data_IF_670809802947
#
_entry.id   IF_670809802947
#
_cell.length_a   1.000
_cell.length_b   1.000
_cell.length_c   1.000
_cell.angle_alpha   90.00
_cell.angle_beta   90.00
_cell.angle_gamma   90.00
#
_symmetry.space_group_name_H-M   'P 1'
#
loop_
_entity.id
_entity.type
_entity.pdbx_description
1 polymer ?
#
# COMPACT_ATOMS: atom_id res chain seq x y z
N UNK A 1 -5.23 35.87 93.38
CA UNK A 1 -4.78 35.24 94.32
C UNK A 1 -5.21 33.77 94.03
N UNK A 2 -4.19 33.21 94.44
CA UNK A 2 -2.85 32.48 94.15
C UNK A 2 -2.35 31.42 93.57
N UNK A 3 -1.04 31.45 92.47
CA UNK A 3 -0.22 30.48 92.44
C UNK A 3 0.17 29.68 94.00
N UNK A 4 0.20 28.12 93.85
CA UNK A 4 1.75 28.40 93.20
C UNK A 4 2.37 26.90 92.99
N UNK A 5 3.35 26.85 92.68
CA UNK A 5 4.52 26.12 92.41
C UNK A 5 4.69 24.65 91.81
N UNK A 6 5.74 24.79 90.93
CA UNK A 6 6.54 24.40 91.10
C UNK A 6 6.92 22.10 91.44
N UNK A 7 7.38 21.26 90.52
CA UNK A 7 8.25 20.72 90.81
C UNK A 7 9.07 20.07 89.57
N UNK A 8 10.75 20.10 89.08
CA UNK A 8 11.41 19.37 88.78
C UNK A 8 11.55 17.90 88.92
N UNK A 9 11.78 17.01 87.76
CA UNK A 9 12.62 15.85 88.06
C UNK A 9 12.63 15.53 86.47
N UNK A 10 14.31 15.27 85.82
CA UNK A 10 15.29 14.81 85.49
C UNK A 10 14.86 13.68 84.96
N UNK A 11 15.10 13.42 84.36
CA UNK A 11 16.24 12.41 83.72
C UNK A 11 15.74 11.80 82.60
N UNK A 12 16.39 11.39 81.18
CA UNK A 12 17.52 9.89 80.82
C UNK A 12 17.29 9.87 79.07
N UNK A 13 18.62 10.43 78.62
CA UNK A 13 18.49 9.75 76.84
C UNK A 13 18.15 8.54 76.80
N UNK A 14 17.67 8.51 75.80
CA UNK A 14 17.99 7.18 75.08
C UNK A 14 17.80 7.79 73.62
N UNK A 15 19.19 7.27 73.07
CA UNK A 15 19.67 7.23 71.78
C UNK A 15 19.21 6.05 71.12
N UNK A 16 17.83 6.12 70.25
CA UNK A 16 17.84 5.10 69.30
C UNK A 16 18.05 5.76 67.75
N UNK A 17 19.00 5.17 67.93
CA UNK A 17 19.68 5.67 66.25
C UNK A 17 19.22 4.40 65.14
N UNK A 18 17.65 4.83 65.18
CA UNK A 18 16.89 3.94 64.18
C UNK A 18 17.70 4.16 62.17
N UNK A 19 18.74 3.52 61.88
CA UNK A 19 18.98 2.81 60.66
C UNK A 19 17.96 2.76 60.27
N UNK A 20 17.12 3.36 59.45
CA UNK A 20 16.40 2.94 58.49
C UNK A 20 17.68 2.68 57.02
N UNK A 21 17.82 1.34 56.93
CA UNK A 21 18.67 1.00 56.02
C UNK A 21 17.85 1.12 54.63
N UNK A 22 18.13 1.88 54.04
CA UNK A 22 17.68 2.17 52.80
C UNK A 22 18.68 0.61 52.07
N UNK A 23 17.28 -0.36 51.90
CA UNK A 23 17.18 -1.15 50.48
C UNK A 23 17.66 -0.59 50.06
N UNK A 24 18.51 -0.74 48.97
CA UNK A 24 18.73 -0.18 47.44
C UNK A 24 17.42 -1.31 46.47
N UNK A 25 16.63 -0.28 46.09
CA UNK A 25 15.86 -1.34 45.57
C UNK A 25 17.01 -1.85 44.49
N UNK A 26 16.82 -3.22 44.71
CA UNK A 26 17.57 -4.39 43.20
C UNK A 26 16.23 -3.93 42.40
N UNK A 27 16.74 -3.07 41.25
CA UNK A 27 16.20 -2.69 40.18
C UNK A 27 16.42 -4.38 39.27
N UNK A 28 15.40 -4.72 39.68
CA UNK A 28 15.22 -6.38 39.07
C UNK A 28 15.06 -6.10 37.39
N UNK A 29 16.75 -6.22 36.80
CA UNK A 29 17.11 -5.78 35.36
C UNK A 29 15.59 -7.36 35.19
N UNK A 30 14.61 -6.61 34.73
CA UNK A 30 13.75 -8.01 34.05
C UNK A 30 14.97 -8.09 32.59
N UNK A 31 15.56 -9.85 32.74
CA UNK A 31 16.18 -10.19 31.90
C UNK A 31 14.85 -10.34 30.89
N UNK A 32 15.33 -9.68 29.69
CA UNK A 32 14.59 -9.61 28.45
C UNK A 32 14.37 -11.53 27.88
N UNK A 33 13.73 -11.60 27.69
CA UNK A 33 13.28 -13.34 27.42
C UNK A 33 13.86 -13.56 26.18
N UNK A 34 14.78 -14.99 25.63
CA UNK A 34 14.87 -14.90 24.81
C UNK A 34 14.24 -15.50 23.75
N UNK A 35 13.79 -15.30 22.68
CA UNK A 35 12.72 -16.05 21.38
C UNK A 35 13.08 -16.69 20.57
N UNK A 36 14.25 -16.48 20.40
CA UNK A 36 15.74 -16.88 19.03
C UNK A 36 16.64 -16.95 19.85
N UNK A 37 17.52 -17.51 18.96
CA UNK A 37 19.16 -17.54 18.72
C UNK A 37 19.28 -18.24 17.12
N UNK A 38 20.13 -17.46 16.62
CA UNK A 38 20.57 -17.67 15.52
C UNK A 38 21.95 -17.64 15.44
N UNK A 39 22.46 -18.69 15.32
CA UNK A 39 24.02 -18.71 15.24
C UNK A 39 24.98 -18.45 16.82
N UNK A 40 25.23 -17.61 16.73
CA UNK A 40 25.33 -16.54 18.14
C UNK A 40 24.89 -15.65 18.42
N UNK A 41 23.81 -14.91 17.57
CA UNK A 41 23.30 -13.59 18.32
C UNK A 41 22.19 -14.01 18.54
N UNK A 42 21.22 -13.63 19.53
CA UNK A 42 20.23 -14.31 20.34
C UNK A 42 19.30 -12.56 19.58
N UNK A 43 17.99 -13.01 19.91
CA UNK A 43 16.52 -12.01 19.68
C UNK A 43 16.24 -12.25 20.61
N UNK A 44 15.74 -11.23 21.20
CA UNK A 44 15.06 -11.18 22.59
C UNK A 44 13.24 -10.92 22.13
N UNK A 45 12.39 -10.77 23.01
CA UNK A 45 11.03 -10.70 23.26
C UNK A 45 10.97 -9.25 22.85
N UNK A 46 11.50 -8.37 23.87
CA UNK A 46 11.75 -6.59 23.32
C UNK A 46 12.05 -6.59 22.42
N UNK A 47 12.75 -6.91 21.24
CA UNK A 47 12.98 -6.83 20.39
C UNK A 47 12.05 -7.26 18.92
N UNK A 48 11.61 -7.98 19.19
CA UNK A 48 10.40 -8.89 18.47
C UNK A 48 8.92 -8.13 18.81
N UNK A 49 8.86 -7.28 20.00
CA UNK A 49 7.45 -6.99 20.53
C UNK A 49 7.94 -5.13 19.59
N UNK A 50 9.15 -4.91 19.61
CA UNK A 50 9.00 -3.24 18.40
C UNK A 50 9.08 -3.78 16.89
N UNK A 51 9.70 -4.87 16.86
CA UNK A 51 9.28 -5.13 15.54
C UNK A 51 7.77 -5.08 15.08
N UNK A 52 7.34 -5.46 15.34
CA UNK A 52 5.51 -5.77 15.59
C UNK A 52 4.44 -4.83 16.11
N UNK A 53 4.96 -4.16 16.88
CA UNK A 53 4.35 -3.12 17.75
C UNK A 53 2.99 -2.72 16.51
N UNK A 54 3.21 -1.73 16.12
CA UNK A 54 2.73 -1.06 14.77
C UNK A 54 1.65 -2.14 13.92
N UNK A 55 2.00 -3.25 14.00
CA UNK A 55 0.89 -4.36 12.83
C UNK A 55 0.10 -4.88 14.46
N UNK A 56 0.60 -5.10 15.60
CA UNK A 56 -0.37 -5.55 16.51
C UNK A 56 -1.47 -4.55 16.91
N UNK A 57 -0.73 -3.70 16.71
CA UNK A 57 -2.10 -1.91 17.21
C UNK A 57 -3.26 -2.27 16.23
N UNK A 58 -2.50 -1.95 15.31
CA UNK A 58 -4.13 -1.89 13.81
C UNK A 58 -4.71 -3.36 14.19
N UNK A 59 -3.94 -4.50 14.68
CA UNK A 59 -4.45 -6.13 14.11
C UNK A 59 -5.94 -5.73 15.74
N UNK A 60 -5.14 -5.10 16.91
CA UNK A 60 -6.15 -4.86 18.06
C UNK A 60 -7.57 -3.70 17.85
N UNK A 61 -6.98 -2.79 17.12
CA UNK A 61 -8.03 -1.98 16.45
C UNK A 61 -9.39 -2.93 15.63
N UNK A 62 -9.28 -3.73 14.58
CA UNK A 62 -9.66 -4.21 13.81
C UNK A 62 -10.74 -5.79 13.97
N UNK A 63 -10.00 -6.48 14.91
CA UNK A 63 -10.04 -7.73 15.50
C UNK A 63 -10.39 -7.82 17.16
N UNK A 64 -11.40 -9.03 17.72
CA UNK A 64 -11.34 -9.59 19.14
C UNK A 64 -11.77 -10.67 19.26
N UNK A 65 -11.46 -10.68 20.11
CA UNK A 65 -11.57 -12.65 20.43
C UNK A 65 -10.56 -13.65 20.35
N UNK A 66 -11.12 -14.73 19.76
CA UNK A 66 -10.24 -15.95 19.44
C UNK A 66 -9.33 -15.35 18.08
N UNK A 67 -10.12 -15.10 17.37
CA UNK A 67 -9.63 -14.29 15.87
C UNK A 67 -8.37 -13.25 16.28
N UNK A 68 -8.65 -12.38 17.01
CA UNK A 68 -7.52 -11.66 17.32
C UNK A 68 -5.94 -12.30 18.04
N UNK A 69 -6.43 -13.01 19.22
CA UNK A 69 -5.30 -14.25 19.46
C UNK A 69 -4.61 -14.96 18.65
N UNK A 70 -5.36 -15.44 17.49
CA UNK A 70 -4.48 -16.05 16.50
C UNK A 70 -3.98 -15.07 15.56
N UNK A 71 -4.49 -14.11 15.18
CA UNK A 71 -3.09 -13.01 14.46
C UNK A 71 -2.57 -12.46 15.17
N UNK A 72 -2.53 -11.96 16.54
CA UNK A 72 -1.47 -12.06 17.21
C UNK A 72 -0.60 -12.83 17.26
N UNK A 73 -0.51 -14.35 17.61
CA UNK A 73 0.16 -15.11 17.06
C UNK A 73 1.19 -15.43 16.03
N UNK A 74 0.01 -15.42 15.22
CA UNK A 74 0.94 -14.75 13.60
C UNK A 74 1.61 -13.92 13.41
N UNK A 75 1.11 -13.14 13.73
CA UNK A 75 2.05 -11.57 13.65
C UNK A 75 3.39 -11.81 13.81
N UNK A 76 3.62 -12.73 15.17
CA UNK A 76 4.44 -12.49 16.15
C UNK A 76 5.35 -13.59 15.51
N UNK A 77 4.99 -14.47 14.74
CA UNK A 77 5.51 -15.55 14.62
C UNK A 77 6.08 -15.05 12.91
N UNK A 78 5.75 -14.28 12.14
CA UNK A 78 6.11 -13.72 11.00
C UNK A 78 6.95 -12.39 11.22
N UNK A 79 7.07 -11.85 12.09
CA UNK A 79 7.77 -10.93 12.67
C UNK A 79 9.07 -11.50 12.57
N UNK A 80 8.93 -12.99 13.65
CA UNK A 80 10.12 -13.29 14.42
C UNK A 80 10.97 -14.25 13.04
N UNK A 81 10.53 -14.75 12.59
CA UNK A 81 10.90 -15.42 11.28
C UNK A 81 11.80 -14.42 10.15
N UNK A 82 11.27 -13.06 10.25
CA UNK A 82 11.71 -11.71 9.09
C UNK A 82 13.07 -11.73 9.87
N UNK A 83 12.98 -11.11 11.33
CA UNK A 83 14.75 -11.16 12.71
C UNK A 83 15.40 -11.87 11.92
N UNK A 84 14.88 -13.25 12.30
CA UNK A 84 15.88 -13.90 11.97
C UNK A 84 16.40 -14.23 10.22
N UNK A 85 15.61 -14.34 9.37
CA UNK A 85 16.26 -13.82 7.93
C UNK A 85 17.33 -12.86 7.83
N UNK A 86 17.04 -11.65 8.61
CA UNK A 86 17.66 -10.71 8.43
C UNK A 86 19.26 -10.67 9.44
N UNK A 87 19.13 -10.97 10.64
CA UNK A 87 20.40 -11.85 11.06
C UNK A 87 21.10 -12.67 10.49
N UNK A 88 20.11 -13.76 10.00
CA UNK A 88 21.48 -14.21 9.51
C UNK A 88 22.24 -13.86 7.80
N UNK A 89 21.11 -13.25 7.35
CA UNK A 89 21.42 -12.52 6.10
C UNK A 89 22.91 -11.73 6.37
N UNK A 90 22.66 -10.57 7.67
CA UNK A 90 23.60 -9.83 7.94
C UNK A 90 25.05 -10.16 8.53
N UNK A 91 25.47 -11.57 8.92
CA UNK A 91 26.39 -12.36 9.08
C UNK A 91 26.75 -13.44 8.21
N UNK A 92 25.88 -13.29 7.09
CA UNK A 92 26.19 -14.53 5.54
C UNK A 92 27.22 -13.07 5.14
N UNK A 93 26.71 -11.81 4.83
CA UNK A 93 27.33 -10.86 4.19
C UNK A 93 28.73 -10.24 4.44
N UNK A 94 28.50 -9.94 6.23
CA UNK A 94 29.99 -9.83 6.69
C UNK A 94 30.99 -10.86 6.79
N UNK A 95 30.52 -12.15 6.68
CA UNK A 95 31.73 -13.59 5.96
C UNK A 95 31.72 -13.00 4.74
N UNK A 96 31.06 -12.75 3.97
CA UNK A 96 31.63 -12.71 2.84
C UNK A 96 31.83 -11.37 2.48
N UNK A 97 32.56 -10.58 3.57
CA UNK A 97 33.11 -9.51 3.17
C UNK A 97 32.78 -8.10 2.68
N UNK A 98 30.76 -8.19 2.23
CA UNK A 98 30.12 -7.23 2.04
C UNK A 98 29.76 -6.27 2.90
N UNK A 99 29.95 -5.20 2.12
CA UNK A 99 30.37 -4.01 3.12
C UNK A 99 29.07 -2.67 2.49
N UNK A 100 28.53 -1.88 3.67
CA UNK A 100 27.65 -0.78 3.29
C UNK A 100 28.25 0.66 3.64
N UNK A 101 28.61 1.72 2.82
CA UNK A 101 29.53 2.88 2.91
C UNK A 101 28.41 3.56 3.70
N UNK A 102 29.17 4.88 4.63
CA UNK A 102 28.38 5.67 4.80
C UNK A 102 27.60 6.61 3.74
N UNK A 103 27.94 6.71 2.88
CA UNK A 103 27.06 7.40 1.73
C UNK A 103 26.17 6.34 1.11
N UNK A 104 25.98 5.34 1.25
CA UNK A 104 24.63 4.87 1.15
C UNK A 104 24.06 4.34 1.98
N UNK A 105 24.14 4.66 3.47
CA UNK A 105 23.07 5.12 4.16
C UNK A 105 22.43 6.75 4.31
N UNK A 106 23.50 7.29 4.13
CA UNK A 106 22.99 8.88 3.90
C UNK A 106 21.91 8.63 2.86
N UNK A 107 22.24 7.94 1.50
CA UNK A 107 21.39 7.90 0.50
C UNK A 107 19.77 6.86 0.45
N UNK A 108 20.13 6.62 1.63
CA UNK A 108 18.72 5.40 2.01
C UNK A 108 17.67 6.46 2.81
N UNK A 109 18.47 7.05 3.76
CA UNK A 109 17.73 8.23 5.08
C UNK A 109 17.15 9.28 3.98
N UNK A 110 17.74 9.87 2.98
CA UNK A 110 17.07 10.57 1.90
C UNK A 110 16.23 9.95 1.11
N UNK A 111 16.36 8.97 0.86
CA UNK A 111 15.35 8.17 -0.08
C UNK A 111 14.13 7.48 0.40
N UNK A 112 13.89 7.61 2.00
CA UNK A 112 12.95 6.97 2.80
C UNK A 112 12.24 8.39 3.16
N UNK A 113 12.93 9.68 3.74
CA UNK A 113 12.55 11.02 3.83
C UNK A 113 11.45 11.34 2.36
N UNK A 114 11.86 11.50 1.06
CA UNK A 114 10.87 11.43 0.09
C UNK A 114 9.86 10.73 -0.13
N UNK A 115 10.19 9.54 0.74
CA UNK A 115 8.81 8.00 0.83
C UNK A 115 7.70 8.59 1.86
N UNK A 116 8.07 10.25 2.36
CA UNK A 116 6.90 10.26 3.49
C UNK A 116 7.58 9.68 4.73
N UNK A 117 8.79 8.91 4.88
CA UNK A 117 9.10 8.03 6.41
C UNK A 117 10.22 8.83 7.14
N UNK A 118 10.12 8.99 8.34
CA UNK A 118 11.07 10.19 9.45
C UNK A 118 12.14 9.35 9.68
N UNK A 119 13.39 8.93 9.44
CA UNK A 119 13.86 8.27 9.80
C UNK A 119 15.06 9.44 10.73
N UNK A 120 15.07 9.13 12.39
CA UNK A 120 16.38 9.79 12.68
C UNK A 120 17.93 9.16 12.88
N UNK A 121 18.55 10.08 11.59
CA UNK A 121 19.95 10.34 11.59
C UNK A 121 20.70 10.31 12.46
N UNK A 122 20.52 10.86 13.75
CA UNK A 122 21.32 10.57 15.36
C UNK A 122 21.22 9.23 15.97
N UNK A 123 19.89 8.73 15.71
CA UNK A 123 19.76 7.32 16.34
C UNK A 123 20.21 6.15 15.64
N UNK A 124 21.51 5.84 16.91
CA UNK A 124 22.40 4.71 15.99
C UNK A 124 21.55 3.18 15.61
N UNK A 125 20.34 3.32 16.77
CA UNK A 125 19.59 1.80 16.15
C UNK A 125 18.87 2.05 15.02
N UNK A 126 18.41 3.40 14.46
CA UNK A 126 17.69 3.33 13.42
C UNK A 126 18.87 2.95 12.28
N UNK A 127 19.85 3.73 12.42
CA UNK A 127 20.85 4.02 11.13
C UNK A 127 21.59 2.43 11.58
N UNK A 128 21.88 1.49 12.31
CA UNK A 128 22.17 0.30 12.33
C UNK A 128 21.17 -0.82 11.12
N UNK A 129 19.58 0.10 11.49
CA UNK A 129 18.49 -1.04 11.27
C UNK A 129 19.01 -1.27 9.48
N UNK A 130 18.83 0.14 9.07
CA UNK A 130 19.16 0.64 7.67
C UNK A 130 20.41 0.40 7.12
N UNK A 131 21.51 0.28 7.72
CA UNK A 131 22.75 -0.45 7.03
C UNK A 131 22.18 -1.39 6.93
N UNK A 132 21.71 -2.41 8.31
CA UNK A 132 21.73 -4.06 8.24
C UNK A 132 20.55 -4.20 6.76
N UNK A 133 19.20 -3.81 6.80
CA UNK A 133 18.86 -3.85 5.45
C UNK A 133 19.61 -3.70 4.47
N UNK A 134 20.56 -2.53 4.00
CA UNK A 134 21.37 -2.08 2.85
C UNK A 134 22.62 -3.30 2.53
N UNK A 135 22.86 -3.87 3.54
CA UNK A 135 23.75 -5.21 3.86
C UNK A 135 23.38 -6.05 3.21
N UNK A 136 21.46 -6.87 4.03
CA UNK A 136 20.55 -7.76 3.31
C UNK A 136 20.72 -7.67 2.13
N UNK A 137 20.25 -6.25 1.32
CA UNK A 137 19.77 -6.30 -0.11
C UNK A 137 21.20 -6.58 -1.07
N UNK A 138 22.53 -5.99 -0.82
CA UNK A 138 23.66 -6.13 -1.35
C UNK A 138 23.87 -7.97 -1.86
N UNK A 139 23.61 -8.32 -0.49
CA UNK A 139 24.12 -9.75 -0.30
C UNK A 139 22.93 -10.52 -1.16
N UNK A 140 21.62 -10.41 -1.09
CA UNK A 140 20.69 -10.86 -2.31
C UNK A 140 20.82 -10.56 -3.78
N UNK A 141 21.43 -9.20 -3.83
CA UNK A 141 21.63 -8.83 -5.14
C UNK A 141 22.69 -9.82 -5.82
N UNK A 142 23.72 -9.85 -4.68
CA UNK A 142 25.33 -10.99 -5.39
C UNK A 142 24.66 -12.10 -4.91
N UNK A 143 23.38 -12.87 -4.47
CA UNK A 143 23.98 -14.12 -4.36
C UNK A 143 22.16 -14.35 -4.81
N UNK A 144 21.74 -14.19 -5.56
CA UNK A 144 20.50 -14.45 -5.84
C UNK A 144 20.53 -13.90 -7.08
N UNK A 145 20.14 -12.38 -7.38
CA UNK A 145 19.55 -11.38 -8.43
C UNK A 145 20.67 -11.94 -9.56
N UNK A 146 21.95 -11.69 -9.07
CA UNK A 146 23.02 -11.37 -10.09
C UNK A 146 23.39 -12.52 -11.15
N UNK A 147 23.16 -13.56 -10.37
CA UNK A 147 23.00 -14.81 -11.60
C UNK A 147 21.50 -15.45 -12.54
N UNK A 148 20.48 -14.66 -12.44
CA UNK A 148 19.31 -14.91 -12.66
C UNK A 148 19.45 -14.10 -14.28
N UNK A 149 18.89 -15.19 -14.89
CA UNK A 149 18.30 -14.60 -16.71
C UNK A 149 17.16 -14.96 -17.08
N UNK A 150 16.55 -13.95 -17.59
CA UNK A 150 15.24 -13.85 -18.36
C UNK A 150 15.36 -14.35 -19.75
N UNK A 151 15.44 -15.15 -20.24
CA UNK A 151 14.84 -15.31 -21.85
C UNK A 151 14.11 -14.73 -22.16
N UNK A 152 14.02 -14.35 -23.47
CA UNK A 152 12.92 -13.91 -24.29
C UNK A 152 11.45 -14.61 -24.34
N UNK A 153 12.18 -16.24 -24.77
CA UNK A 153 11.12 -17.31 -24.05
C UNK A 153 10.19 -17.42 -23.35
N UNK A 154 11.01 -16.86 -22.04
CA UNK A 154 10.08 -16.77 -20.72
C UNK A 154 9.04 -15.93 -21.12
N UNK A 155 9.66 -14.33 -21.50
CA UNK A 155 8.81 -13.27 -21.45
C UNK A 155 7.68 -13.93 -22.52
N UNK A 156 7.75 -14.54 -23.56
CA UNK A 156 6.72 -14.66 -24.26
C UNK A 156 5.53 -15.61 -23.51
N UNK A 157 6.14 -16.41 -23.31
CA UNK A 157 5.23 -17.53 -22.59
C UNK A 157 4.46 -17.14 -21.44
N UNK A 158 5.10 -15.95 -20.83
CA UNK A 158 4.32 -15.34 -19.25
C UNK A 158 3.29 -14.81 -19.73
N UNK A 159 3.50 -14.09 -21.16
CA UNK A 159 2.44 -12.91 -21.38
C UNK A 159 1.38 -14.06 -21.99
N UNK A 160 2.07 -15.05 -22.86
CA UNK A 160 0.68 -15.77 -23.51
C UNK A 160 -0.16 -16.56 -22.27
N UNK A 161 0.16 -16.59 -21.08
CA UNK A 161 -0.44 -17.42 -20.02
C UNK A 161 -0.95 -16.45 -18.95
N UNK A 162 -0.70 -15.49 -19.45
CA UNK A 162 -1.33 -13.95 -18.44
C UNK A 162 -1.73 -12.80 -19.48
N UNK A 163 -2.43 -13.34 -20.62
CA UNK A 163 -2.77 -12.38 -21.27
C UNK A 163 -4.31 -11.08 -20.92
N UNK A 164 -4.89 -11.91 -19.87
CA UNK A 164 -5.42 -11.12 -18.83
C UNK A 164 -5.33 -10.02 -18.45
N UNK A 165 -4.14 -10.06 -17.87
CA UNK A 165 -3.31 -8.82 -17.32
C UNK A 165 -2.99 -7.54 -18.06
N UNK A 166 -2.94 -7.98 -19.57
CA UNK A 166 -2.56 -6.89 -20.65
C UNK A 166 -4.11 -6.37 -21.38
N UNK A 167 -5.07 -6.62 -20.85
CA UNK A 167 -6.28 -6.49 -21.31
C UNK A 167 -6.69 -5.09 -21.69
N UNK A 168 -6.92 -4.39 -22.54
CA UNK A 168 -7.53 -2.89 -22.66
C UNK A 168 -9.31 -3.06 -22.57
N UNK A 169 -9.24 -2.09 -21.75
CA UNK A 169 -10.83 -2.61 -22.00
C UNK A 169 -11.57 -1.78 -22.78
N UNK A 170 -12.47 -2.32 -23.14
CA UNK A 170 -13.75 -1.92 -24.31
C UNK A 170 -13.62 -0.26 -24.60
N UNK A 171 -13.77 0.13 -25.83
CA UNK A 171 -13.58 1.50 -25.96
C UNK A 171 -14.98 1.82 -26.43
N UNK A 172 -15.79 2.71 -26.32
CA UNK A 172 -17.20 3.02 -27.44
C UNK A 172 -16.84 4.92 -27.67
N UNK A 173 -17.28 4.79 -28.95
CA UNK A 173 -17.21 5.93 -29.73
C UNK A 173 -18.57 6.65 -29.33
N UNK A 174 -18.90 7.53 -28.63
CA UNK A 174 -19.87 8.43 -28.60
C UNK A 174 -19.85 9.71 -29.04
N UNK A 175 -21.42 10.47 -28.85
CA UNK A 175 -21.53 11.49 -29.23
C UNK A 175 -22.65 11.98 -28.36
N UNK A 176 -22.45 13.50 -28.30
CA UNK A 176 -23.38 13.60 -26.86
C UNK A 176 -24.09 15.20 -27.17
N UNK A 177 -25.24 15.21 -26.53
CA UNK A 177 -26.44 16.38 -26.36
C UNK A 177 -26.04 16.71 -24.75
N UNK A 178 -25.35 17.92 -24.50
CA UNK A 178 -25.60 17.94 -23.22
C UNK A 178 -26.19 19.40 -22.89
N UNK A 179 -27.76 19.29 -22.39
CA UNK A 179 -28.38 20.41 -21.91
C UNK A 179 -27.93 21.04 -20.74
N UNK A 180 -27.01 21.56 -20.10
CA UNK A 180 -26.46 22.28 -19.06
C UNK A 180 -27.67 22.68 -18.33
N UNK A 181 -27.52 22.54 -16.38
CA UNK A 181 -27.93 22.98 -15.64
C UNK A 181 -27.28 24.33 -15.21
N UNK A 182 -27.14 25.33 -15.62
CA UNK A 182 -26.61 26.46 -14.85
C UNK A 182 -27.37 26.68 -14.39
N UNK A 183 -26.57 28.19 -13.34
CA UNK A 183 -27.26 29.06 -11.99
C UNK A 183 -28.37 29.80 -12.30
N UNK A 184 -29.38 29.36 -11.62
CA UNK A 184 -30.88 29.96 -12.17
C UNK A 184 -32.07 28.76 -13.28
N UNK A 185 -31.01 27.76 -13.63
CA UNK A 185 -31.99 27.13 -14.74
C UNK A 185 -32.99 26.33 -13.37
N UNK A 186 -34.27 26.11 -14.38
CA UNK A 186 -34.88 25.18 -13.73
C UNK A 186 -34.73 23.66 -13.61
N UNK A 187 -34.66 22.76 -13.16
CA UNK A 187 -34.29 21.12 -13.46
C UNK A 187 -35.64 20.76 -14.67
N UNK A 188 -37.04 21.21 -14.00
CA UNK A 188 -37.97 20.98 -14.67
C UNK A 188 -37.87 21.39 -16.48
N UNK A 189 -37.52 22.80 -16.38
CA UNK A 189 -37.18 23.13 -17.71
C UNK A 189 -36.23 22.63 -18.73
N UNK A 190 -34.87 22.21 -18.15
CA UNK A 190 -34.01 21.57 -18.54
C UNK A 190 -34.61 19.93 -18.93
N UNK A 191 -35.08 19.35 -18.54
CA UNK A 191 -35.85 18.11 -18.66
C UNK A 191 -36.52 18.00 -19.87
N UNK A 192 -37.53 19.05 -19.68
CA UNK A 192 -38.66 19.18 -21.10
C UNK A 192 -37.95 19.29 -21.85
N UNK A 193 -36.42 20.59 -22.33
CA UNK A 193 -35.77 20.90 -23.07
C UNK A 193 -34.92 19.81 -23.92
N UNK A 194 -34.55 18.67 -22.74
CA UNK A 194 -34.21 17.52 -23.17
C UNK A 194 -35.09 16.27 -23.91
N UNK A 195 -35.77 16.39 -23.37
CA UNK A 195 -37.01 15.37 -24.23
C UNK A 195 -37.95 15.96 -25.29
N UNK A 196 -37.64 17.63 -25.30
CA UNK A 196 -38.06 17.59 -26.89
C UNK A 196 -36.96 17.37 -27.96
N UNK A 197 -35.49 17.95 -27.81
CA UNK A 197 -34.49 17.54 -28.44
C UNK A 197 -33.93 15.56 -29.14
N UNK A 198 -34.85 14.78 -27.77
CA UNK A 198 -34.75 13.49 -28.03
C UNK A 198 -36.11 13.54 -28.75
N UNK A 199 -37.10 13.65 -28.87
CA UNK A 199 -38.52 13.54 -29.91
C UNK A 199 -38.02 14.21 -31.25
N UNK A 200 -37.45 15.04 -31.58
CA UNK A 200 -36.66 15.50 -32.93
C UNK A 200 -36.10 14.21 -33.19
N UNK A 201 -34.59 13.54 -32.71
CA UNK A 201 -33.89 12.82 -32.99
C UNK A 201 -34.93 11.37 -33.42
N UNK A 202 -36.03 11.57 -32.40
CA UNK A 202 -36.90 9.66 -32.97
C UNK A 202 -37.64 10.47 -34.18
N UNK A 203 -37.73 11.79 -34.49
CA UNK A 203 -38.36 11.70 -35.37
C UNK A 203 -37.41 12.14 -37.37
N UNK A 204 -36.14 11.50 -37.26
CA UNK A 204 -35.14 11.23 -37.89
C UNK A 204 -34.30 12.25 -38.01
N UNK A 205 -34.23 13.66 -37.07
CA UNK A 205 -33.66 14.82 -37.32
C UNK A 205 -32.19 14.54 -36.89
N UNK A 206 -31.37 15.12 -37.65
CA UNK A 206 -29.48 14.45 -37.41
C UNK A 206 -29.09 15.09 -36.22
N UNK A 207 -28.66 13.92 -35.63
CA UNK A 207 -28.06 14.22 -34.31
C UNK A 207 -27.08 15.23 -34.18
N UNK A 208 -26.32 15.56 -35.16
CA UNK A 208 -24.71 16.23 -35.03
C UNK A 208 -25.71 17.67 -35.53
N UNK A 209 -26.66 18.24 -36.15
CA UNK A 209 -27.45 19.58 -36.23
C UNK A 209 -28.28 19.77 -34.94
N UNK A 210 -28.66 19.00 -34.24
CA UNK A 210 -29.67 19.16 -33.36
C UNK A 210 -28.24 19.37 -31.66
N UNK A 211 -27.40 18.30 -31.82
CA UNK A 211 -25.62 19.07 -31.03
C UNK A 211 -25.05 20.39 -31.26
N UNK A 212 -25.31 20.48 -32.21
CA UNK A 212 -24.56 21.90 -32.53
C UNK A 212 -25.37 23.30 -31.95
N UNK A 213 -27.32 22.80 -32.27
CA UNK A 213 -27.82 23.93 -31.86
C UNK A 213 -28.29 23.90 -30.59
N UNK A 214 -28.35 23.36 -29.66
CA UNK A 214 -28.91 22.73 -28.62
C UNK A 214 -27.83 22.19 -27.39
N UNK A 215 -26.61 21.26 -27.75
CA UNK A 215 -26.11 21.63 -26.58
C UNK A 215 -24.99 22.30 -25.99
N UNK A 216 -25.02 22.43 -24.97
CA UNK A 216 -24.35 23.07 -24.13
C UNK A 216 -22.17 23.02 -24.08
N UNK A 217 -22.68 21.89 -24.10
CA UNK A 217 -21.37 20.93 -23.94
C UNK A 217 -20.18 21.39 -24.98
N UNK A 218 -18.84 21.50 -25.04
CA UNK A 218 -18.16 22.37 -25.93
C UNK A 218 -17.76 21.23 -27.13
N UNK A 219 -18.45 20.26 -27.33
CA UNK A 219 -18.01 19.38 -28.51
C UNK A 219 -19.65 19.45 -29.20
N UNK A 220 -20.30 20.53 -28.95
CA UNK A 220 -21.78 20.48 -29.74
C UNK A 220 -21.54 21.11 -31.05
N UNK A 221 -20.90 22.01 -31.36
CA UNK A 221 -20.34 22.87 -32.53
C UNK A 221 -20.07 21.74 -33.59
N UNK A 222 -19.52 20.67 -32.74
CA UNK A 222 -18.13 19.63 -33.58
C UNK A 222 -19.32 18.52 -34.06
N UNK A 223 -20.68 18.42 -33.62
CA UNK A 223 -21.93 17.79 -34.11
C UNK A 223 -21.84 16.69 -32.79
N UNK A 224 -20.64 17.22 -31.28
CA UNK A 224 -21.19 16.11 -30.26
C UNK A 224 -20.46 15.33 -30.35
N UNK A 225 -19.37 15.06 -30.96
CA UNK A 225 -18.27 13.80 -31.16
C UNK A 225 -17.50 13.87 -29.71
N UNK A 226 -17.38 13.09 -29.21
CA UNK A 226 -16.55 12.54 -27.82
C UNK A 226 -15.78 11.71 -28.35
N UNK A 227 -15.54 10.96 -29.05
CA UNK A 227 -14.36 10.20 -29.75
C UNK A 227 -14.41 8.62 -28.92
N UNK A 228 -13.26 7.92 -28.96
CA UNK A 228 -13.42 6.78 -27.98
C UNK A 228 -13.50 6.91 -26.84
N UNK A 229 -14.24 6.33 -25.84
CA UNK A 229 -13.85 6.40 -24.32
C UNK A 229 -13.92 4.83 -24.09
N UNK A 230 -13.11 5.17 -22.82
CA UNK A 230 -13.18 3.76 -22.09
C UNK A 230 -13.81 3.55 -20.85
N UNK A 231 -14.22 2.15 -20.97
CA UNK A 231 -15.34 1.97 -19.67
C UNK A 231 -14.83 2.68 -18.37
N UNK A 232 -15.52 3.73 -17.14
CA UNK A 232 -14.36 4.18 -15.99
C UNK A 232 -13.74 5.38 -16.25
N UNK A 233 -14.26 5.95 -17.66
CA UNK A 233 -13.83 7.58 -18.47
C UNK A 233 -15.38 8.51 -18.24
N UNK A 234 -16.47 7.47 -18.15
CA UNK A 234 -17.80 8.23 -18.42
C UNK A 234 -18.27 8.23 -17.06
N UNK A 235 -19.22 9.25 -16.54
CA UNK A 235 -20.04 9.27 -15.62
C UNK A 235 -20.86 7.79 -15.53
N UNK A 236 -21.00 6.81 -14.16
CA UNK A 236 -21.66 5.55 -14.07
C UNK A 236 -22.94 5.81 -14.88
N UNK A 237 -24.20 6.18 -15.51
CA UNK A 237 -25.63 6.10 -15.14
C UNK A 237 -25.18 6.68 -17.04
N UNK A 238 -23.79 7.26 -17.36
CA UNK A 238 -24.22 7.64 -19.14
C UNK A 238 -23.41 5.75 -19.17
N UNK A 239 -22.50 5.25 -18.66
CA UNK A 239 -22.28 4.16 -19.21
C UNK A 239 -22.78 3.37 -18.85
N UNK A 240 -24.07 2.94 -18.25
CA UNK A 240 -25.03 2.09 -17.35
C UNK A 240 -25.71 2.45 -18.87
N UNK A 241 -26.31 3.37 -19.55
CA UNK A 241 -27.04 3.75 -20.53
C UNK A 241 -26.95 3.42 -21.87
N UNK A 242 -25.40 3.56 -22.01
CA UNK A 242 -24.58 3.00 -23.21
C UNK A 242 -24.32 1.27 -23.51
N UNK A 243 -24.41 0.59 -21.90
CA UNK A 243 -23.33 -0.51 -22.00
C UNK A 243 -23.74 -1.72 -23.40
N UNK A 244 -25.16 -1.70 -23.38
CA UNK A 244 -25.58 -2.58 -24.41
C UNK A 244 -26.63 -1.97 -25.23
N UNK A 245 -26.01 -0.87 -25.49
CA UNK A 245 -26.78 -0.05 -26.71
C UNK A 245 -25.70 0.20 -27.84
N UNK A 246 -26.47 -1.08 -29.05
CA UNK A 246 -25.99 -1.06 -30.72
C UNK A 246 -25.61 0.36 -31.02
N UNK A 247 -24.68 0.20 -31.91
CA UNK A 247 -24.11 1.50 -32.66
C UNK A 247 -25.14 2.04 -33.34
N UNK A 248 -25.16 3.21 -33.53
CA UNK A 248 -26.13 4.36 -34.27
C UNK A 248 -27.81 4.51 -33.16
N UNK A 249 -27.55 3.65 -31.97
CA UNK A 249 -28.92 4.05 -31.31
C UNK A 249 -28.52 4.95 -29.79
N UNK A 250 -29.65 5.68 -29.94
CA UNK A 250 -29.34 7.33 -29.25
C UNK A 250 -30.47 6.59 -27.99
N UNK A 251 -29.50 7.20 -26.68
CA UNK A 251 -30.75 7.23 -24.92
C UNK A 251 -31.42 7.87 -25.55
N UNK A 252 -32.21 7.22 -24.02
CA UNK A 252 -33.49 8.68 -23.51
C UNK A 252 -32.24 9.49 -22.44
N UNK A 253 -33.04 10.84 -22.77
CA UNK A 253 -31.93 11.76 -21.49
C UNK A 253 -31.67 11.30 -19.96
N UNK A 254 -30.34 11.33 -19.86
CA UNK A 254 -30.17 10.81 -18.94
C UNK A 254 -29.09 12.30 -17.53
N UNK A 255 -29.95 12.01 -16.79
CA UNK A 255 -29.42 12.95 -15.50
C UNK A 255 -28.02 12.54 -15.03
N UNK A 256 -27.97 14.04 -14.91
CA UNK A 256 -26.47 14.61 -14.30
C UNK A 256 -26.69 15.67 -13.50
N UNK A 257 -24.93 15.59 -12.49
CA UNK A 257 -25.27 17.22 -11.31
C UNK A 257 -25.15 18.10 -12.61
N UNK A 258 -24.68 17.78 -13.74
CA UNK A 258 -24.30 18.98 -14.86
C UNK A 258 -25.15 19.63 -15.91
N UNK A 259 -26.47 18.68 -15.60
CA UNK A 259 -27.34 18.41 -16.88
C UNK A 259 -28.33 17.03 -17.19
N UNK A 260 -28.68 17.21 -18.43
CA UNK A 260 -29.33 16.23 -19.29
C UNK A 260 -28.56 15.36 -20.29
N UNK A 261 -28.13 14.68 -20.56
CA UNK A 261 -27.61 13.88 -21.59
C UNK A 261 -28.42 13.02 -22.57
N UNK A 262 -28.18 13.62 -23.85
CA UNK A 262 -28.63 12.79 -24.63
C UNK A 262 -27.41 11.82 -25.77
N UNK A 263 -27.14 10.29 -25.45
CA UNK A 263 -25.91 9.96 -26.14
C UNK A 263 -26.24 9.32 -27.12
N UNK A 264 -25.86 9.25 -28.37
CA UNK A 264 -25.49 8.29 -29.61
C UNK A 264 -24.19 7.60 -29.61
N UNK A 265 -24.63 6.39 -29.37
CA UNK A 265 -23.30 5.38 -29.53
C UNK A 265 -23.10 5.29 -30.98
N UNK A 266 -21.46 5.82 -31.57
CA UNK A 266 -21.31 5.52 -33.23
C UNK A 266 -20.80 4.64 -33.63
N UNK A 267 -19.84 3.77 -32.39
CA UNK A 267 -18.95 2.85 -32.66
C UNK A 267 -18.36 2.03 -30.87
N UNK A 268 -18.20 0.70 -31.61
CA UNK A 268 -17.69 0.24 -30.10
C UNK A 268 -16.26 -0.54 -30.84
N UNK A 269 -15.12 -1.29 -30.19
CA UNK A 269 -14.23 -2.00 -29.87
C UNK A 269 -14.26 -2.21 -28.91
N UNK A 270 -14.19 -3.79 -29.35
CA UNK A 270 -14.28 -4.76 -28.17
C UNK A 270 -12.89 -4.93 -27.20
N UNK A 271 -12.88 -5.23 -26.68
CA UNK A 271 -11.33 -5.58 -25.52
C UNK A 271 -10.43 -6.48 -26.21
N UNK A 272 -9.67 -5.81 -26.47
CA UNK A 272 -7.73 -5.87 -27.29
C UNK A 272 -6.64 -6.39 -26.23
N UNK A 273 -5.92 -7.09 -26.68
CA UNK A 273 -4.83 -6.85 -25.52
C UNK A 273 -3.52 -5.73 -25.94
N UNK A 274 -2.84 -5.71 -24.91
CA UNK A 274 -1.56 -4.36 -25.52
C UNK A 274 -0.61 -5.48 -26.18
N UNK A 275 -0.19 -4.81 -27.65
CA UNK A 275 0.47 -5.66 -28.42
C UNK A 275 1.94 -6.28 -27.29
N UNK A 276 2.59 -7.39 -27.30
CA UNK A 276 3.26 -7.96 -26.71
C UNK A 276 4.82 -7.01 -26.81
N UNK A 277 5.04 -6.62 -28.33
CA UNK A 277 6.30 -5.76 -28.34
C UNK A 277 5.83 -4.26 -26.94
N UNK A 278 4.72 -3.74 -27.27
CA UNK A 278 4.85 -2.49 -26.04
C UNK A 278 4.80 -3.08 -24.80
N UNK A 279 4.47 -4.07 -24.26
CA UNK A 279 4.63 -4.60 -23.00
C UNK A 279 5.71 -5.33 -22.50
N UNK A 280 6.57 -5.82 -23.84
CA UNK A 280 8.10 -6.93 -23.30
C UNK A 280 8.41 -6.35 -21.85
N UNK A 281 9.41 -5.28 -21.79
CA UNK A 281 10.06 -4.95 -20.94
C UNK A 281 8.99 -5.15 -19.87
N UNK A 282 8.26 -4.46 -19.41
CA UNK A 282 7.20 -4.63 -18.27
C UNK A 282 6.93 -6.09 -17.58
N UNK A 283 6.63 -6.95 -18.84
CA UNK A 283 6.76 -8.43 -18.54
C UNK A 283 8.31 -9.05 -18.27
N UNK A 284 8.96 -8.36 -18.72
CA UNK A 284 10.80 -9.04 -18.43
C UNK A 284 10.82 -8.59 -16.94
N UNK A 285 10.49 -7.51 -16.47
CA UNK A 285 11.01 -6.97 -15.13
C UNK A 285 9.92 -7.67 -14.01
N UNK A 286 8.42 -8.12 -14.50
CA UNK A 286 7.83 -9.08 -13.66
C UNK A 286 8.17 -10.68 -13.81
N UNK A 287 8.54 -10.89 -14.60
CA UNK A 287 9.53 -12.63 -14.65
C UNK A 287 10.47 -12.79 -13.93
N UNK A 288 11.19 -11.33 -13.98
CA UNK A 288 12.11 -11.19 -13.19
C UNK A 288 11.94 -11.28 -12.22
N UNK A 289 11.29 -10.58 -11.45
CA UNK A 289 10.59 -10.04 -9.79
C UNK A 289 10.66 -11.61 -9.68
N UNK A 290 9.21 -12.47 -9.89
CA UNK A 290 9.11 -13.28 -9.91
C UNK A 290 9.82 -14.60 -9.57
N UNK A 291 11.44 -14.89 -10.62
CA UNK A 291 12.36 -15.44 -10.51
C UNK A 291 13.05 -15.12 -9.17
N UNK A 292 13.15 -13.60 -9.12
CA UNK A 292 14.25 -13.51 -7.67
C UNK A 292 13.46 -13.94 -6.42
N UNK A 293 11.86 -13.50 -6.29
CA UNK A 293 11.53 -14.57 -5.33
C UNK A 293 11.68 -15.68 -5.17
N UNK A 294 11.63 -16.74 -6.33
CA UNK A 294 11.36 -17.97 -5.85
C UNK A 294 12.69 -18.52 -5.92
N UNK A 295 13.79 -17.77 -6.37
CA UNK A 295 15.46 -18.26 -6.29
C UNK A 295 15.82 -17.45 -4.49
N UNK A 296 15.12 -16.61 -3.92
CA UNK A 296 15.50 -15.87 -2.81
C UNK A 296 14.43 -17.38 -1.19
N UNK A 297 13.78 -17.57 -2.15
CA UNK A 297 12.82 -18.51 -1.23
C UNK A 297 13.69 -19.77 -0.94
N UNK A 298 14.47 -20.20 -1.80
CA UNK A 298 15.07 -21.56 -2.35
C UNK A 298 16.18 -21.29 -1.52
N UNK A 299 17.25 -19.86 -1.86
CA UNK A 299 18.44 -19.96 -1.48
C UNK A 299 18.12 -19.39 0.20
N UNK A 300 17.18 -18.86 0.94
CA UNK A 300 16.96 -18.50 2.02
C UNK A 300 16.80 -19.64 3.02
N UNK A 301 16.20 -20.89 2.91
CA UNK A 301 15.49 -22.22 3.20
C UNK A 301 16.89 -22.86 3.60
N UNK A 302 17.79 -22.65 2.16
CA UNK A 302 18.95 -23.42 2.35
C UNK A 302 20.19 -22.91 3.10
N UNK A 303 20.17 -21.69 3.52
CA UNK A 303 20.63 -21.05 4.31
C UNK A 303 20.12 -21.01 5.92
N UNK A 304 18.63 -21.42 6.55
CA UNK A 304 18.34 -21.76 7.35
C UNK A 304 18.68 -23.15 7.86
N UNK A 305 18.67 -24.30 6.87
CA UNK A 305 19.40 -25.54 6.99
C UNK A 305 20.85 -25.26 7.58
N UNK A 306 21.61 -24.87 6.59
CA UNK A 306 22.97 -24.62 7.22
C UNK A 306 23.52 -24.07 8.57
N UNK A 307 22.75 -23.17 8.97
CA UNK A 307 23.29 -22.73 10.13
C UNK A 307 22.36 -22.94 11.56
N UNK A 308 22.69 -22.78 12.55
CA UNK A 308 21.76 -23.37 14.35
C UNK A 308 20.80 -21.85 14.24
N UNK A 309 19.86 -22.63 14.62
CA UNK A 309 17.87 -21.82 14.62
C UNK A 309 17.48 -22.47 15.33
N UNK A 310 17.50 -21.72 16.69
CA UNK A 310 16.35 -22.32 18.10
C UNK A 310 15.80 -21.25 17.88
N UNK A 311 14.29 -21.76 17.98
CA UNK A 311 12.88 -20.89 18.51
C UNK A 311 12.69 -20.79 19.76
N UNK A 312 12.37 -20.40 20.55
CA UNK A 312 11.90 -20.17 22.23
C UNK A 312 10.41 -19.11 22.27
N UNK A 313 9.60 -19.19 20.94
CA UNK A 313 8.22 -18.41 21.41
C UNK A 313 7.22 -18.76 22.22
#
# INVERSE_FOLDING_TARGET
>A
MPAPTLQKAFAVLALGAGLLGALPALAAHLQDRIVAVVNTELITLSELEEEVGDVKAQARQRYSGAELAQRLRQIDYMGLNRMIERKLQVQIAKRRGIKVTEEEVKDAIVRLRRLGETPDENDPKEVAMIRDQLTALHLINQQVRSSLLVSDAEILRFYQQHRDRFMLPPEVRISQILIALGPGSELLAVREKAQEVYAQLKKGERFEELAAKYSDGPEGRRGGNLGYIRQGDILPQIQKAIEQAPPGSVTEPIASPIGMHIIRVDDRKPSDFRPFEEVKEDVRNLVFQLKSEEAYIVWIKEQKDKNYIEIRL
#
